data_IF_689833900908
#
_entry.id   IF_689833900908
#
_cell.length_a   1.000
_cell.length_b   1.000
_cell.length_c   1.000
_cell.angle_alpha   90.00
_cell.angle_beta   90.00
_cell.angle_gamma   90.00
#
_symmetry.space_group_name_H-M   'P 1'
#
loop_
_entity.id
_entity.type
_entity.pdbx_description
1 polymer ?
#
# COMPACT_ATOMS: atom_id res chain seq x y z
N UNK A 1 -8.29 2.73 7.58
CA UNK A 1 -7.30 2.73 6.92
C UNK A 1 -7.19 2.70 5.73
N UNK A 2 -6.35 3.71 4.84
CA UNK A 2 -6.29 3.79 3.38
C UNK A 2 -5.37 3.65 2.84
N UNK A 3 -4.75 3.65 1.49
CA UNK A 3 -3.70 3.61 1.06
C UNK A 3 -3.44 5.22 -0.17
N UNK A 4 -2.32 5.66 -0.21
CA UNK A 4 -2.23 6.76 -0.66
C UNK A 4 -1.28 6.33 -1.72
N UNK A 5 -1.58 5.60 -2.79
CA UNK A 5 -0.01 6.04 -4.24
C UNK A 5 -0.25 6.78 -5.05
N UNK A 6 1.14 7.50 -4.72
CA UNK A 6 1.26 8.81 -5.74
C UNK A 6 0.51 9.80 -4.98
N UNK A 7 -0.50 10.50 -6.23
CA UNK A 7 -1.49 11.60 -5.24
C UNK A 7 -3.13 10.78 -5.63
N UNK A 8 -3.05 9.13 -5.65
CA UNK A 8 -4.27 8.89 -5.79
C UNK A 8 -4.64 8.34 -4.52
N UNK A 9 -5.84 8.65 -3.97
CA UNK A 9 -6.12 7.64 -2.84
C UNK A 9 -7.26 6.16 -3.29
N UNK A 10 -6.75 5.41 -2.25
CA UNK A 10 -6.98 3.99 -2.67
C UNK A 10 -7.89 3.62 -1.40
N UNK A 11 -8.77 2.45 -1.74
CA UNK A 11 -9.76 2.34 -0.40
C UNK A 11 -9.43 0.59 -1.20
N UNK A 12 -8.76 -0.40 0.06
CA UNK A 12 -8.68 -1.85 -0.35
C UNK A 12 -10.40 -1.97 -0.34
N UNK A 13 -10.39 -3.06 -1.10
CA UNK A 13 -12.04 -3.94 -0.43
C UNK A 13 -11.40 -4.80 1.44
N UNK A 14 -10.73 -5.12 0.95
CA UNK A 14 -9.71 -5.72 2.73
C UNK A 14 -8.42 -5.11 3.83
N UNK A 15 -8.62 -4.45 4.29
CA UNK A 15 -7.05 -3.93 4.89
C UNK A 15 -6.90 -4.10 6.40
N UNK A 16 -6.38 -4.84 6.57
CA UNK A 16 -5.66 -5.00 8.15
C UNK A 16 -3.64 -4.13 8.08
N UNK A 17 -3.83 -4.18 9.43
CA UNK A 17 -2.21 -4.20 10.45
C UNK A 17 -1.24 -5.29 10.20
N UNK A 18 -0.12 -5.59 9.74
CA UNK A 18 0.60 -6.36 10.24
C UNK A 18 1.93 -6.35 10.68
N UNK A 19 2.89 -7.01 11.28
CA UNK A 19 3.69 -6.68 11.85
C UNK A 19 4.97 -5.97 10.40
N UNK A 20 5.16 -4.20 11.03
CA UNK A 20 5.62 -4.00 10.21
C UNK A 20 5.36 -2.96 8.98
N UNK A 21 3.66 -3.42 8.82
CA UNK A 21 3.43 -3.10 7.13
C UNK A 21 1.56 -2.98 7.52
N UNK A 22 1.19 -3.52 6.18
CA UNK A 22 -0.12 -3.56 6.23
C UNK A 22 -0.45 -4.86 5.23
N UNK A 23 -1.38 -5.46 5.52
CA UNK A 23 -2.05 -6.70 4.17
C UNK A 23 -3.30 -6.11 3.62
N UNK A 24 -3.25 -5.85 2.21
CA UNK A 24 -4.67 -4.98 1.78
C UNK A 24 -4.84 -6.29 0.64
N UNK A 25 -6.33 -6.23 0.72
CA UNK A 25 -6.79 -6.80 -0.92
C UNK A 25 -7.08 -5.89 -2.33
N UNK A 26 -6.61 -5.61 -2.85
CA UNK A 26 -6.68 -4.61 -4.22
C UNK A 26 -7.35 -5.48 -5.84
N UNK A 27 -8.57 -5.00 -6.17
CA UNK A 27 -8.67 -5.11 -7.45
C UNK A 27 -8.58 -3.90 -8.25
N UNK A 28 -8.42 -4.46 -9.80
CA UNK A 28 -8.86 -3.68 -11.00
C UNK A 28 -7.87 -2.30 -11.11
N UNK A 29 -8.59 -1.18 -11.12
CA UNK A 29 -7.37 -0.11 -11.22
C UNK A 29 -6.85 0.26 -10.29
N UNK A 30 -6.83 0.00 -8.60
CA UNK A 30 -5.93 -0.32 -7.73
C UNK A 30 -4.52 -1.10 -7.62
N UNK A 31 -5.20 -2.06 -8.11
CA UNK A 31 -3.85 -3.20 -8.04
C UNK A 31 -2.71 -2.66 -9.45
N UNK A 32 -3.25 -1.96 -10.44
CA UNK A 32 -2.20 -1.31 -11.42
C UNK A 32 -1.99 -0.13 -10.94
N UNK A 33 -2.51 0.69 -10.20
CA UNK A 33 -2.07 1.63 -10.02
C UNK A 33 -0.70 1.49 -8.70
N UNK A 34 -1.08 0.17 -7.64
CA UNK A 34 0.36 -0.13 -7.00
C UNK A 34 1.32 -0.61 -7.85
N UNK A 35 0.97 -1.63 -8.74
CA UNK A 35 2.43 -2.08 -9.68
C UNK A 35 2.96 -1.09 -10.04
N UNK A 36 2.50 -0.30 -11.01
CA UNK A 36 3.49 1.28 -11.68
C UNK A 36 3.96 2.12 -10.17
N UNK A 37 3.37 2.42 -9.21
CA UNK A 37 4.00 2.58 -8.31
C UNK A 37 5.53 2.17 -7.65
N UNK A 38 5.05 0.43 -7.26
CA UNK A 38 6.18 -0.60 -7.00
C UNK A 38 7.41 -0.56 -7.64
N UNK A 39 6.85 -0.97 -9.14
CA UNK A 39 7.78 -1.44 -10.15
C UNK A 39 8.61 -0.59 -11.34
N UNK A 40 7.25 0.87 -11.32
CA UNK A 40 7.93 1.34 -12.54
C UNK A 40 8.28 3.00 -12.05
N UNK A 41 8.68 3.19 -10.72
CA UNK A 41 8.64 4.00 -9.64
C UNK A 41 7.74 5.54 -9.98
N UNK A 42 6.46 5.32 -10.32
CA UNK A 42 5.68 5.91 -10.35
C UNK A 42 4.63 6.89 -9.61
N UNK A 43 5.46 6.83 -8.30
CA UNK A 43 4.84 7.65 -7.16
C UNK A 43 5.56 7.13 -6.12
N UNK A 44 4.89 6.67 -4.50
CA UNK A 44 5.04 6.67 -3.26
C UNK A 44 3.93 5.87 -2.81
N UNK A 45 4.15 4.54 -1.98
CA UNK A 45 3.47 4.00 -1.42
C UNK A 45 3.14 4.27 0.37
N UNK A 46 1.89 4.93 0.55
CA UNK A 46 1.35 5.47 1.93
C UNK A 46 0.61 4.98 2.49
N UNK A 47 0.54 4.85 3.48
CA UNK A 47 -1.16 4.56 4.30
C UNK A 47 -1.42 5.74 4.71
N UNK A 48 -2.87 5.92 5.12
CA UNK A 48 -3.82 7.11 6.14
C UNK A 48 -4.67 6.28 6.57
N UNK A 49 -4.07 6.76 7.62
CA UNK A 49 -4.95 6.54 9.12
C UNK A 49 -4.46 5.74 10.06
N UNK A 50 -4.44 4.98 11.48
CA UNK A 50 -4.07 4.09 12.17
C UNK A 50 -2.79 5.07 12.65
N UNK A 51 -1.98 3.85 13.34
CA UNK A 51 -0.57 4.19 14.07
C UNK A 51 0.59 4.20 12.36
N UNK A 52 0.39 3.60 11.53
CA UNK A 52 1.14 3.97 10.04
C UNK A 52 0.70 5.08 9.07
N UNK A 53 0.44 6.16 9.68
CA UNK A 53 -0.21 7.28 9.29
C UNK A 53 1.09 7.77 8.27
N UNK A 54 1.10 8.04 6.98
CA UNK A 54 1.77 8.52 6.48
C UNK A 54 3.25 7.80 6.29
N UNK A 55 3.57 6.44 6.41
CA UNK A 55 4.36 5.68 6.94
C UNK A 55 4.94 5.44 4.99
N UNK A 56 6.05 5.67 4.85
CA UNK A 56 6.45 4.94 3.34
C UNK A 56 6.47 3.75 3.40
N UNK A 57 5.86 2.98 2.27
CA UNK A 57 5.99 0.98 2.41
C UNK A 57 6.35 0.95 1.04
N UNK A 58 6.98 -0.31 0.95
CA UNK A 58 7.21 -0.87 -0.22
C UNK A 58 6.61 -2.32 -0.79
N UNK A 59 6.26 -2.62 -1.42
CA UNK A 59 5.65 -3.91 -1.94
C UNK A 59 6.75 -4.77 -1.71
N UNK A 60 6.40 -5.63 -0.70
CA UNK A 60 7.08 -7.39 -0.05
C UNK A 60 6.44 -8.28 -1.15
N UNK A 61 5.03 -8.39 -1.13
CA UNK A 61 4.33 -9.92 -1.40
C UNK A 61 3.59 -9.32 -2.12
N UNK A 62 3.18 -10.02 -3.54
CA UNK A 62 1.64 -10.20 -4.08
C UNK A 62 1.60 -11.53 -4.40
N UNK A 63 0.02 -12.03 -3.68
CA UNK A 63 -0.36 -13.44 -3.52
C UNK A 63 -1.65 -12.89 -4.44
N UNK A 64 -2.22 -13.93 -5.34
CA UNK A 64 -3.64 -14.15 -5.87
C UNK A 64 -4.13 -15.33 -5.39
N UNK A 65 -5.22 -15.44 -4.93
CA UNK A 65 -6.28 -16.78 -4.69
C UNK A 65 -7.86 -16.53 -4.88
N UNK A 66 -8.05 -17.04 -6.30
CA UNK A 66 -9.25 -17.02 -6.98
C UNK A 66 -9.26 -15.62 -7.57
N UNK A 67 -10.36 -14.62 -7.34
CA UNK A 67 -11.01 -13.38 -7.46
C UNK A 67 -10.40 -12.50 -6.61
N UNK A 68 -9.53 -12.33 -5.57
CA UNK A 68 -8.43 -11.64 -4.98
C UNK A 68 -6.97 -11.62 -5.43
N UNK A 69 -6.65 -10.16 -5.23
CA UNK A 69 -5.99 -10.07 -5.13
C UNK A 69 -4.88 -9.47 -3.73
N UNK A 70 -4.02 -10.12 -3.03
CA UNK A 70 -3.86 -10.40 -1.67
C UNK A 70 -2.28 -8.90 -1.85
N UNK A 71 -1.49 -8.18 -0.91
CA UNK A 71 -0.74 -7.48 -1.22
C UNK A 71 -0.19 -6.98 0.29
N UNK A 72 0.95 -7.43 0.26
CA UNK A 72 2.18 -6.89 1.66
C UNK A 72 2.59 -6.38 1.44
N UNK A 73 2.34 -4.73 2.30
CA UNK A 73 3.12 -3.85 2.15
C UNK A 73 3.84 -3.38 3.49
N UNK A 74 5.19 -3.44 3.55
CA UNK A 74 5.80 -3.28 4.86
C UNK A 74 6.91 -1.81 4.95
N UNK A 75 6.71 -1.51 6.07
CA UNK A 75 7.32 -0.09 6.09
C UNK A 75 9.02 -0.05 5.45
N UNK A 76 8.96 0.98 4.62
CA UNK A 76 10.63 1.16 4.30
C UNK A 76 11.21 2.15 5.35
N UNK A 77 10.98 2.65 6.08
CA UNK A 77 11.18 3.22 7.35
C UNK A 77 10.63 4.16 8.45
N UNK A 78 11.41 5.11 9.11
CA UNK A 78 10.66 5.76 9.99
C UNK A 78 10.17 7.08 8.77
N UNK A 79 8.45 7.32 9.50
CA UNK A 79 7.49 8.59 8.30
C UNK A 79 8.56 9.53 8.13
N UNK A 80 8.45 10.07 7.29
CA UNK A 80 9.04 11.50 7.07
C UNK A 80 8.76 12.63 7.67
N UNK A 81 9.57 13.19 8.38
CA UNK A 81 9.22 14.30 8.87
C UNK A 81 8.77 15.62 8.06
N UNK A 82 7.53 16.29 8.07
CA UNK A 82 7.34 17.39 7.51
C UNK A 82 8.15 18.68 7.74
N UNK A 83 8.75 19.19 6.95
CA UNK A 83 9.73 20.38 6.86
C UNK A 83 9.18 21.72 7.45
#
# INVERSE_FOLDING_TARGET
>A
MQLIIGNRQVNPLRMKAVAGGVEAVLQGGAMLSLLDAAFHGAGTIEVYGGTLDRRPLELARIEMRGAETCVTLLCRGPAPMLA
#
